data_IF_761656624380
#
_entry.id   IF_761656624380
#
_cell.length_a   1.000
_cell.length_b   1.000
_cell.length_c   1.000
_cell.angle_alpha   90.00
_cell.angle_beta   90.00
_cell.angle_gamma   90.00
#
_symmetry.space_group_name_H-M   'P 1'
#
loop_
_entity.id
_entity.type
_entity.pdbx_description
1 polymer ?
#
# COMPACT_ATOMS: atom_id res chain seq x y z
N UNK A 1 -14.05 6.96 -24.10
CA UNK A 1 -12.93 6.72 -22.99
C UNK A 1 -13.30 8.20 -22.27
N UNK A 2 -12.95 7.85 -21.07
CA UNK A 2 -12.97 9.31 -20.00
C UNK A 2 -12.05 9.11 -19.23
N UNK A 3 -11.08 10.34 -19.24
CA UNK A 3 -9.71 10.52 -18.55
C UNK A 3 -10.75 10.46 -17.43
N UNK A 4 -10.01 10.29 -16.09
CA UNK A 4 -10.51 10.27 -14.29
C UNK A 4 -9.72 11.20 -13.67
N UNK A 5 -10.99 12.58 -13.63
CA UNK A 5 -10.28 13.79 -12.72
C UNK A 5 -9.69 13.44 -11.88
N UNK A 6 -8.61 14.37 -11.16
CA UNK A 6 -7.88 14.11 -9.66
C UNK A 6 -9.48 14.43 -8.65
N UNK A 7 -9.81 13.55 -7.71
CA UNK A 7 -10.92 14.16 -6.38
C UNK A 7 -9.64 14.71 -5.41
N UNK A 8 -8.71 14.22 -4.92
CA UNK A 8 -7.90 14.60 -3.98
C UNK A 8 -6.48 14.15 -4.04
N UNK A 9 -5.98 15.53 -3.99
CA UNK A 9 -4.32 15.28 -3.90
C UNK A 9 -3.69 15.85 -2.41
N UNK A 10 -3.14 15.23 -1.94
CA UNK A 10 -2.19 15.22 -0.69
C UNK A 10 -0.94 15.23 -0.65
N UNK A 11 0.32 15.43 -0.14
CA UNK A 11 1.75 15.50 0.48
C UNK A 11 1.57 14.34 1.67
N UNK A 12 2.55 13.51 1.41
CA UNK A 12 2.38 12.40 2.96
C UNK A 12 3.19 12.86 4.20
N UNK A 13 2.64 12.56 5.11
CA UNK A 13 2.89 13.37 6.48
C UNK A 13 3.88 12.50 7.22
N UNK A 14 5.27 13.16 7.65
CA UNK A 14 6.19 12.55 8.86
C UNK A 14 5.52 12.01 9.81
N UNK A 15 6.01 11.17 10.23
CA UNK A 15 5.04 9.88 11.09
C UNK A 15 6.27 9.46 11.89
N UNK A 16 5.80 8.74 13.04
CA UNK A 16 6.81 7.60 13.71
C UNK A 16 5.93 6.67 14.35
N UNK A 17 6.45 5.42 14.18
CA UNK A 17 5.32 3.97 14.12
C UNK A 17 6.79 2.98 14.47
N UNK A 18 6.14 1.64 14.58
CA UNK A 18 6.95 0.61 15.75
C UNK A 18 7.67 0.85 16.64
N UNK A 19 8.81 0.79 16.49
CA UNK A 19 9.93 1.09 17.91
C UNK A 19 10.45 2.36 17.51
N UNK A 20 9.77 3.50 16.66
CA UNK A 20 10.63 4.50 16.73
C UNK A 20 10.98 4.64 14.61
N UNK A 21 10.61 4.02 14.46
CA UNK A 21 10.61 4.15 12.51
C UNK A 21 9.77 5.31 12.41
N UNK A 22 10.86 6.03 11.64
CA UNK A 22 10.32 7.38 11.02
C UNK A 22 9.92 7.09 9.81
N UNK A 23 8.92 7.67 9.17
CA UNK A 23 8.24 6.83 7.80
C UNK A 23 7.60 8.56 7.46
N UNK A 24 7.07 8.52 6.28
CA UNK A 24 5.95 9.53 5.56
C UNK A 24 4.08 8.38 5.66
N UNK A 25 3.46 8.89 6.10
CA UNK A 25 2.21 8.42 5.74
C UNK A 25 1.16 8.58 4.95
N UNK A 26 0.68 8.13 3.76
CA UNK A 26 0.38 8.36 2.41
C UNK A 26 -0.99 8.70 2.73
N UNK A 27 -1.86 8.02 3.34
CA UNK A 27 -3.02 7.50 4.02
C UNK A 27 -3.37 6.90 5.20
N UNK A 28 -4.29 7.00 5.69
CA UNK A 28 -4.36 6.16 7.02
C UNK A 28 -5.58 6.67 8.36
N UNK A 29 -5.87 5.97 8.90
CA UNK A 29 -6.38 6.46 10.37
C UNK A 29 -7.70 7.60 10.65
N UNK A 30 -8.19 7.33 9.10
CA UNK A 30 -9.24 8.70 9.02
C UNK A 30 -10.29 7.70 8.22
N UNK A 31 -10.99 8.92 7.30
CA UNK A 31 -11.83 8.54 6.05
C UNK A 31 -11.23 7.18 5.18
N UNK A 32 -11.80 6.24 5.30
CA UNK A 32 -11.39 5.29 4.39
C UNK A 32 -12.14 5.10 2.90
N UNK A 33 -13.04 5.73 2.86
CA UNK A 33 -13.97 5.57 1.73
C UNK A 33 -13.52 5.96 0.59
N UNK A 34 -12.27 6.97 0.34
CA UNK A 34 -11.86 7.46 -0.99
C UNK A 34 -10.85 6.14 -1.29
N UNK A 35 -10.20 5.24 -0.29
CA UNK A 35 -9.28 4.40 -0.63
C UNK A 35 -9.54 3.11 -0.48
N UNK A 36 -11.03 2.87 -0.38
CA UNK A 36 -12.01 1.37 0.14
C UNK A 36 -11.16 0.65 -1.61
N UNK A 37 -11.07 -0.64 -1.29
CA UNK A 37 -10.27 -1.38 -0.16
C UNK A 37 -9.24 -1.37 0.42
N UNK A 38 -7.92 0.02 0.37
CA UNK A 38 -7.17 -0.06 0.78
C UNK A 38 -7.40 0.64 2.36
N UNK A 39 -6.87 0.68 3.58
CA UNK A 39 -7.02 1.22 4.53
C UNK A 39 -5.71 2.21 5.14
N UNK A 40 -4.61 2.13 4.69
CA UNK A 40 -3.56 2.66 4.82
C UNK A 40 -2.23 2.66 4.25
N UNK A 41 -1.40 3.24 3.51
CA UNK A 41 -0.24 3.44 2.88
C UNK A 41 1.16 4.22 3.57
N UNK A 42 1.85 3.69 3.65
CA UNK A 42 3.46 4.11 4.20
C UNK A 42 4.70 3.46 3.13
N UNK A 43 5.19 5.46 3.16
CA UNK A 43 6.53 5.58 2.46
C UNK A 43 7.68 5.55 3.62
N UNK A 44 8.21 4.14 4.15
CA UNK A 44 9.18 4.18 4.74
C UNK A 44 10.45 4.56 4.11
N UNK A 45 11.03 5.28 3.32
CA UNK A 45 12.31 5.40 2.68
C UNK A 45 12.90 6.38 3.93
N UNK A 46 13.93 6.19 3.75
CA UNK A 46 15.23 6.55 5.12
C UNK A 46 16.70 6.27 4.77
N UNK A 47 17.29 7.19 4.48
CA UNK A 47 18.69 6.74 4.38
C UNK A 47 19.86 7.13 5.35
N UNK A 48 18.80 7.43 6.90
CA UNK A 48 19.40 7.55 8.34
C UNK A 48 18.88 5.98 9.01
N UNK A 49 20.10 5.72 9.29
CA UNK A 49 19.94 4.22 9.86
C UNK A 49 19.58 3.80 11.41
N UNK A 50 19.78 5.01 12.04
CA UNK A 50 19.53 5.42 13.48
C UNK A 50 18.12 5.61 13.40
N UNK A 51 17.20 5.58 12.57
CA UNK A 51 15.95 5.80 12.24
C UNK A 51 14.86 5.04 11.88
N UNK A 52 15.05 3.77 11.25
CA UNK A 52 15.06 2.48 10.81
C UNK A 52 15.18 1.25 11.30
N UNK A 53 16.09 1.19 11.85
CA UNK A 53 16.64 -0.14 12.80
C UNK A 53 16.24 -0.63 13.98
N UNK A 54 15.34 0.27 14.28
CA UNK A 54 14.79 -0.37 15.88
C UNK A 54 13.52 -1.25 15.07
N UNK A 55 12.75 -1.04 13.99
CA UNK A 55 11.65 -1.43 13.22
C UNK A 55 10.79 -1.64 13.91
N UNK A 56 9.71 -2.49 13.36
CA UNK A 56 8.49 -3.35 13.84
C UNK A 56 8.66 -4.52 14.43
N UNK A 57 8.86 -4.46 15.62
CA UNK A 57 9.11 -5.49 16.52
C UNK A 57 7.92 -6.23 16.76
N UNK A 58 7.56 -8.18 16.77
CA UNK A 58 6.22 -8.54 17.15
C UNK A 58 4.98 -8.26 17.54
N UNK A 59 4.04 -7.64 16.43
CA UNK A 59 2.82 -7.46 16.64
C UNK A 59 1.72 -8.01 15.78
N UNK A 60 0.61 -8.14 16.40
CA UNK A 60 -0.75 -8.98 15.85
C UNK A 60 -1.09 -8.02 14.45
N UNK A 61 -2.04 -9.11 13.48
CA UNK A 61 -2.68 -7.95 12.47
C UNK A 61 -3.75 -9.62 12.13
N UNK A 62 -5.20 -8.54 12.52
CA UNK A 62 -6.32 -9.87 12.05
C UNK A 62 -7.40 -8.79 10.81
N UNK A 63 -8.31 -9.59 10.11
CA UNK A 63 -8.67 -8.86 9.31
C UNK A 63 -8.11 -7.80 8.24
N UNK A 64 -7.13 -8.09 7.39
CA UNK A 64 -6.32 -7.35 6.05
C UNK A 64 -5.50 -7.94 5.90
N UNK A 65 -5.12 -7.53 5.19
CA UNK A 65 -3.50 -8.04 4.30
C UNK A 65 -2.41 -6.80 4.49
N UNK A 66 -1.59 -7.14 4.65
CA UNK A 66 -0.52 -6.28 4.66
C UNK A 66 0.58 -6.43 3.24
N UNK A 67 0.91 -5.35 2.90
CA UNK A 67 1.93 -5.42 1.47
C UNK A 67 3.24 -4.39 1.84
N UNK A 68 4.29 -5.16 1.78
CA UNK A 68 5.61 -4.80 1.81
C UNK A 68 6.27 -5.18 0.68
N UNK A 69 6.70 -3.59 -0.11
CA UNK A 69 6.99 -3.70 -1.09
C UNK A 69 8.61 -2.65 -1.19
N UNK A 70 9.68 -3.58 -1.28
CA UNK A 70 10.93 -2.93 -1.01
C UNK A 70 11.61 -2.74 -2.24
N UNK A 71 12.25 -1.38 -2.10
CA UNK A 71 12.87 -0.57 -3.28
C UNK A 71 14.13 -0.80 -3.32
N UNK A 72 14.88 -0.38 -2.13
CA UNK A 72 16.02 -0.78 -1.71
C UNK A 72 16.46 -1.45 -0.23
N UNK A 73 17.77 -1.89 0.32
CA UNK A 73 17.66 -2.48 1.79
C UNK A 73 17.23 -3.75 1.96
N UNK A 74 17.46 -3.80 2.78
CA UNK A 74 16.19 -5.68 3.33
C UNK A 74 15.84 -5.05 4.54
N UNK A 75 14.29 -5.91 4.52
CA UNK A 75 13.85 -6.41 5.47
C UNK A 75 13.56 -8.06 5.93
N UNK A 76 14.00 -8.09 7.37
CA UNK A 76 13.76 -9.48 8.10
C UNK A 76 12.52 -9.63 8.16
N UNK A 77 12.11 -10.43 8.02
CA UNK A 77 10.57 -11.11 8.47
C UNK A 77 10.68 -12.37 9.43
N UNK A 78 9.55 -12.69 10.23
CA UNK A 78 9.64 -13.65 10.84
C UNK A 78 7.87 -13.51 11.50
N UNK A 79 6.97 -14.55 11.30
CA UNK A 79 5.72 -14.56 11.80
C UNK A 79 5.53 -16.14 12.79
N UNK A 80 4.30 -15.91 13.37
CA UNK A 80 3.52 -16.90 14.26
C UNK A 80 3.46 -18.44 13.57
N UNK A 81 3.55 -18.15 12.05
CA UNK A 81 2.94 -19.57 11.39
C UNK A 81 4.51 -20.20 11.45
N UNK A 82 5.78 -19.46 11.84
CA UNK A 82 7.32 -19.96 11.59
C UNK A 82 7.73 -19.84 10.02
N UNK A 83 7.24 -19.24 9.56
CA UNK A 83 7.43 -18.42 7.93
C UNK A 83 8.84 -16.99 8.95
N UNK A 84 9.95 -17.34 7.53
CA UNK A 84 11.11 -16.32 8.13
C UNK A 84 11.53 -16.16 6.65
N UNK A 85 12.40 -14.57 6.37
CA UNK A 85 13.04 -14.72 5.15
C UNK A 85 13.69 -13.06 5.35
N UNK A 86 13.67 -13.13 4.04
CA UNK A 86 14.43 -11.33 3.90
C UNK A 86 13.53 -11.11 2.72
N UNK A 87 13.23 -9.95 2.90
CA UNK A 87 12.87 -8.74 1.42
C UNK A 87 14.06 -7.85 1.52
N UNK A 88 14.66 -8.21 0.02
CA UNK A 88 15.52 -7.12 -0.65
C UNK A 88 15.25 -6.17 -1.90
N UNK A 89 16.05 -5.64 -2.59
CA UNK A 89 15.84 -5.08 -3.69
C UNK A 89 14.46 -5.61 -4.53
N UNK A 90 13.64 -4.66 -4.95
CA UNK A 90 12.41 -5.18 -5.31
C UNK A 90 11.39 -6.27 -5.28
N UNK A 91 11.96 -6.41 -3.95
CA UNK A 91 10.90 -8.07 -3.71
C UNK A 91 9.59 -7.33 -2.97
N UNK A 92 8.11 -8.23 -2.99
CA UNK A 92 7.42 -7.97 -2.47
C UNK A 92 6.86 -9.05 -1.32
N UNK A 93 6.60 -8.88 -0.20
CA UNK A 93 5.22 -9.32 0.35
C UNK A 93 4.13 -9.21 0.62
N UNK A 94 3.40 -10.07 0.41
CA UNK A 94 1.64 -10.06 0.65
C UNK A 94 1.15 -10.98 1.74
N UNK A 95 1.38 -10.33 2.81
CA UNK A 95 0.33 -11.48 4.01
C UNK A 95 -1.16 -11.09 4.20
N UNK A 96 -1.64 -12.35 4.04
CA UNK A 96 -3.13 -11.88 4.30
C UNK A 96 -2.79 -13.05 5.74
N UNK A 97 -3.32 -11.48 6.84
CA UNK A 97 -3.30 -12.03 8.43
C UNK A 97 -4.53 -12.93 8.93
N UNK A 98 -5.80 -12.25 7.95
CA UNK A 98 -6.91 -13.06 8.29
C UNK A 98 -7.80 -13.20 9.36
N UNK A 99 -6.98 -14.55 10.21
CA UNK A 99 -7.81 -14.75 11.47
C UNK A 99 -6.81 -14.31 12.84
N UNK A 100 -5.25 -13.67 12.17
CA UNK A 100 -4.83 -13.59 13.18
C UNK A 100 -3.58 -13.77 12.88
N UNK A 101 -2.30 -13.33 13.02
CA UNK A 101 -1.19 -13.17 12.82
C UNK A 101 0.01 -12.16 13.98
N UNK A 102 0.67 -13.09 13.78
CA UNK A 102 1.92 -11.98 14.85
C UNK A 102 3.42 -11.84 13.70
N UNK A 103 3.66 -11.13 13.78
CA UNK A 103 4.81 -11.09 13.05
C UNK A 103 5.51 -9.77 13.74
N UNK A 104 7.02 -9.39 12.68
CA UNK A 104 8.05 -8.59 12.93
C UNK A 104 8.38 -8.22 11.36
N UNK A 105 8.75 -7.13 11.16
CA UNK A 105 9.43 -6.81 10.07
C UNK A 105 10.62 -6.02 10.55
N UNK A 106 11.96 -6.47 10.21
CA UNK A 106 13.53 -5.62 10.90
C UNK A 106 14.00 -5.34 10.06
N UNK A 107 13.99 -4.09 9.27
CA UNK A 107 14.93 -3.37 8.21
C UNK A 107 16.66 -3.07 8.66
N UNK A 108 17.02 -3.61 7.66
CA UNK A 108 18.73 -3.46 7.90
C UNK A 108 19.21 -2.91 7.13
N UNK A 109 18.90 -2.33 6.23
CA UNK A 109 18.93 -1.43 5.10
C UNK A 109 19.88 -2.13 4.12
N UNK A 110 20.77 -1.04 3.38
CA UNK A 110 21.73 -1.66 2.77
C UNK A 110 23.26 -1.21 2.94
N UNK A 111 24.30 -1.33 1.92
CA UNK A 111 25.71 -0.88 2.74
C UNK A 111 25.90 0.24 2.72
N UNK A 112 25.28 1.34 1.78
CA UNK A 112 24.67 2.86 1.90
C UNK A 112 23.97 3.35 2.86
N UNK A 113 23.10 2.37 3.90
CA UNK A 113 22.37 2.47 4.96
C UNK A 113 21.00 3.27 4.65
N UNK A 114 20.45 2.93 3.39
CA UNK A 114 19.25 3.33 2.38
C UNK A 114 18.30 2.04 2.76
N UNK A 115 17.00 2.43 3.41
CA UNK A 115 15.97 1.94 3.46
C UNK A 115 14.49 2.22 2.45
N UNK A 116 14.48 1.94 1.81
CA UNK A 116 13.69 2.38 1.03
C UNK A 116 12.27 1.77 0.44
N UNK A 117 11.22 1.88 1.04
CA UNK A 117 9.91 1.11 0.30
C UNK A 117 8.77 1.27 0.70
N UNK A 118 7.51 0.70 0.80
CA UNK A 118 6.30 1.00 0.92
C UNK A 118 5.53 -0.27 1.52
N UNK A 119 4.49 0.31 2.65
CA UNK A 119 3.84 -0.54 3.25
C UNK A 119 1.98 -0.31 2.80
N UNK A 120 1.38 -1.10 2.20
CA UNK A 120 0.06 -1.24 2.16
C UNK A 120 -0.88 -1.89 3.00
N UNK A 121 -2.09 -1.48 3.60
CA UNK A 121 -3.10 -2.27 4.21
C UNK A 121 -3.88 -2.70 2.95
N UNK A 122 -4.23 -3.82 3.05
CA UNK A 122 -5.59 -4.19 2.33
C UNK A 122 -6.74 -4.67 3.29
N UNK A 123 -7.76 -4.01 2.91
CA UNK A 123 -8.84 -5.02 3.96
C UNK A 123 -9.44 -5.99 3.48
N UNK A 124 -10.12 -7.23 4.06
CA UNK A 124 -10.57 -8.26 3.98
C UNK A 124 -11.85 -8.36 3.86
N UNK A 125 -12.53 -8.91 2.86
CA UNK A 125 -14.32 -8.66 3.02
C UNK A 125 -14.40 -9.78 4.19
N UNK A 126 -15.94 -9.05 4.32
CA UNK A 126 -16.50 -9.67 5.68
C UNK A 126 -16.47 -10.58 6.09
N UNK A 127 -16.58 -11.87 4.75
CA UNK A 127 -16.64 -12.97 5.18
C UNK A 127 -15.25 -14.02 4.92
N UNK A 128 -14.18 -13.28 4.70
CA UNK A 128 -12.68 -13.35 4.69
C UNK A 128 -11.82 -12.63 5.79
N UNK A 129 -12.46 -12.14 6.54
CA UNK A 129 -12.30 -11.75 7.59
C UNK A 129 -11.04 -12.77 8.59
N UNK A 130 -11.83 -13.74 8.77
CA UNK A 130 -11.82 -14.60 9.54
C UNK A 130 -11.21 -16.12 8.91
N UNK A 131 -10.76 -15.94 7.37
CA UNK A 131 -10.01 -16.91 6.89
C UNK A 131 -8.49 -17.57 7.51
N UNK A 132 -7.93 -18.69 7.09
CA UNK A 132 -6.64 -19.02 7.32
C UNK A 132 -5.97 -17.79 6.85
N UNK A 133 -4.61 -17.33 7.72
CA UNK A 133 -3.41 -16.99 7.50
C UNK A 133 -2.57 -17.54 6.39
N UNK A 134 -2.44 -16.44 5.18
CA UNK A 134 -1.08 -17.08 4.08
C UNK A 134 -0.32 -15.64 3.56
N UNK A 135 0.60 -16.10 3.44
CA UNK A 135 2.20 -16.00 3.22
C UNK A 135 2.69 -15.98 2.06
N UNK A 136 2.80 -15.24 1.36
CA UNK A 136 3.45 -14.36 -0.29
C UNK A 136 4.50 -14.08 -0.66
N UNK A 137 5.72 -14.78 -0.68
CA UNK A 137 7.25 -14.10 -0.82
C UNK A 137 7.77 -13.91 -2.47
N UNK A 138 7.38 -12.90 -3.05
CA UNK A 138 7.70 -12.75 -4.17
C UNK A 138 8.90 -12.00 -4.32
N UNK A 139 9.84 -12.62 -5.09
CA UNK A 139 11.02 -11.99 -5.73
C UNK A 139 11.10 -11.52 -6.48
N UNK A 140 11.73 -10.20 -6.68
CA UNK A 140 11.51 -9.19 -7.67
C UNK A 140 12.20 -9.62 -8.95
N UNK A 141 12.63 -11.02 -9.17
CA UNK A 141 12.77 -11.80 -10.53
C UNK A 141 11.79 -12.34 -11.13
N UNK A 142 10.54 -12.71 -9.82
CA UNK A 142 9.48 -13.49 -10.31
C UNK A 142 8.40 -12.26 -10.87
N UNK A 143 8.53 -10.53 -10.59
CA UNK A 143 7.81 -9.66 -11.05
C UNK A 143 7.23 -9.64 -12.36
N UNK A 144 6.06 -9.83 -13.33
CA UNK A 144 6.26 -9.61 -14.81
C UNK A 144 6.67 -8.33 -14.65
N UNK A 145 7.68 -7.56 -15.45
CA UNK A 145 7.56 -6.43 -16.26
C UNK A 145 7.61 -6.17 -17.77
N UNK A 146 7.47 -4.61 -17.81
CA UNK A 146 7.37 -4.78 -19.73
C UNK A 146 8.18 -3.29 -20.03
N UNK A 147 8.57 -2.85 -20.97
CA UNK A 147 9.05 -1.96 -21.42
C UNK A 147 8.57 -1.26 -22.47
N UNK A 148 7.39 0.12 -23.06
CA UNK A 148 6.80 0.31 -23.71
C UNK A 148 7.85 1.11 -24.92
N UNK A 149 7.91 1.07 -26.18
CA UNK A 149 8.25 1.85 -27.25
C UNK A 149 8.78 3.49 -26.74
N UNK A 150 7.69 4.36 -25.76
CA UNK A 150 8.29 5.27 -25.15
C UNK A 150 9.30 4.66 -24.18
N UNK A 151 9.73 3.96 -23.96
CA UNK A 151 10.44 4.23 -22.77
C UNK A 151 9.76 3.40 -21.30
N UNK A 152 8.74 3.96 -21.33
CA UNK A 152 7.77 3.67 -20.09
C UNK A 152 8.37 2.64 -19.40
N UNK A 153 8.38 2.49 -18.34
CA UNK A 153 8.65 1.00 -17.43
C UNK A 153 7.97 0.69 -16.76
N UNK A 154 7.20 -0.45 -16.74
CA UNK A 154 6.12 -0.40 -15.76
C UNK A 154 6.27 -2.33 -15.16
N UNK A 155 6.38 -2.40 -14.32
CA UNK A 155 6.39 -3.87 -12.91
C UNK A 155 4.97 -3.95 -12.48
N UNK A 156 4.46 -5.41 -12.83
CA UNK A 156 2.76 -5.73 -12.20
C UNK A 156 3.29 -6.52 -11.01
N UNK A 157 2.79 -5.59 -9.67
CA UNK A 157 3.02 -6.38 -8.78
C UNK A 157 1.79 -7.62 -8.31
N UNK A 158 0.66 -6.81 -8.92
CA UNK A 158 -0.54 -7.33 -8.76
C UNK A 158 -1.55 -7.18 -9.61
N UNK A 159 -2.57 -8.01 -9.72
CA UNK A 159 -3.21 -8.09 -10.97
C UNK A 159 -3.21 -8.10 -12.74
N UNK A 160 -3.59 -7.33 -13.58
CA UNK A 160 -3.23 -8.12 -15.21
C UNK A 160 -2.87 -6.19 -15.43
N UNK A 161 -1.97 -6.34 -16.26
CA UNK A 161 -1.26 -5.18 -17.40
C UNK A 161 -1.15 -5.44 -18.93
N UNK A 162 -1.88 -5.14 -19.56
CA UNK A 162 -1.75 -5.79 -21.26
C UNK A 162 -1.38 -7.25 -21.08
N UNK A 163 -2.04 -8.08 -20.41
CA UNK A 163 -1.68 -9.77 -20.49
C UNK A 163 -0.07 -10.01 -19.41
N UNK A 164 0.57 -9.09 -18.71
CA UNK A 164 1.27 -9.28 -17.83
C UNK A 164 0.77 -9.45 -16.60
N UNK A 165 0.94 -10.70 -16.01
CA UNK A 165 -0.05 -10.87 -14.66
C UNK A 165 1.46 -10.86 -13.67
N UNK A 166 0.43 -9.70 -12.74
CA UNK A 166 1.64 -10.13 -11.40
C UNK A 166 1.77 -10.97 -10.93
N UNK A 167 2.71 -11.93 -10.08
CA UNK A 167 3.05 -12.69 -8.89
C UNK A 167 2.15 -12.90 -8.04
N UNK A 168 0.88 -12.05 -7.39
CA UNK A 168 0.12 -11.97 -6.35
C UNK A 168 -0.81 -12.92 -7.06
N UNK A 169 -2.06 -13.69 -6.28
CA UNK A 169 -2.98 -14.50 -6.81
C UNK A 169 -3.52 -14.93 -5.67
N UNK A 170 -5.21 -15.54 -5.71
CA UNK A 170 -5.97 -15.39 -4.58
C UNK A 170 -6.05 -13.87 -3.77
N UNK A 171 -6.28 -13.29 -4.16
CA UNK A 171 -6.93 -11.60 -3.29
C UNK A 171 -8.02 -11.78 -3.85
N UNK A 172 -8.54 -11.15 -2.91
CA UNK A 172 -10.05 -11.01 -2.93
C UNK A 172 -10.84 -9.85 -3.52
N UNK A 173 -9.71 -8.92 -3.38
CA UNK A 173 -9.95 -6.82 -3.70
C UNK A 173 -9.85 -7.31 -5.11
N UNK A 174 -9.60 -7.85 -5.55
CA UNK A 174 -8.93 -8.25 -6.94
C UNK A 174 -8.00 -6.53 -7.12
N UNK A 175 -6.84 -6.59 -6.57
CA UNK A 175 -5.97 -5.18 -6.89
C UNK A 175 -5.17 -5.15 -7.80
N UNK A 176 -4.95 -4.63 -8.46
CA UNK A 176 -3.53 -3.33 -9.10
C UNK A 176 -2.94 -2.58 -8.89
N UNK A 177 -1.71 -3.64 -8.49
CA UNK A 177 -0.83 -3.00 -7.93
C UNK A 177 0.99 -2.58 -9.13
N UNK A 178 0.89 -1.07 -9.80
CA UNK A 178 1.77 -0.94 -10.77
C UNK A 178 2.80 0.05 -10.31
N UNK A 179 4.02 -0.19 -10.47
CA UNK A 179 4.79 0.40 -10.44
C UNK A 179 5.53 0.77 -11.73
N UNK A 180 5.61 1.96 -11.85
CA UNK A 180 5.84 2.81 -13.66
C UNK A 180 6.34 3.79 -13.21
N UNK A 181 7.29 3.64 -14.07
CA UNK A 181 8.60 4.52 -13.99
C UNK A 181 8.03 5.21 -15.89
N UNK A 182 8.12 6.39 -16.24
CA UNK A 182 7.70 7.14 -17.23
C UNK A 182 8.72 8.30 -17.56
N UNK A 183 9.36 8.25 -18.53
CA UNK A 183 10.89 8.84 -19.46
C UNK A 183 10.50 10.62 -19.03
N UNK A 184 11.36 11.39 -18.98
CA UNK A 184 11.17 13.12 -19.52
C UNK A 184 10.14 13.77 -20.57
N UNK A 185 8.80 14.39 -19.77
CA UNK A 185 8.73 15.17 -21.18
C UNK A 185 7.50 14.41 -22.06
N UNK A 186 6.82 12.94 -21.13
CA UNK A 186 6.17 12.00 -21.51
C UNK A 186 4.92 11.70 -21.80
N UNK A 187 3.98 12.02 -21.98
CA UNK A 187 2.83 11.38 -22.15
C UNK A 187 2.10 10.12 -22.15
N UNK A 188 1.28 9.49 -21.24
CA UNK A 188 0.71 8.05 -21.07
C UNK A 188 -0.26 7.61 -20.71
N UNK A 189 -1.34 7.27 -21.33
CA UNK A 189 -2.47 6.70 -20.71
C UNK A 189 -2.45 5.08 -20.35
N UNK A 190 -3.09 4.73 -18.96
CA UNK A 190 -3.14 3.70 -18.17
C UNK A 190 -4.76 3.44 -18.33
N UNK A 191 -5.27 2.45 -18.76
CA UNK A 191 -6.34 2.28 -18.95
C UNK A 191 -7.34 1.61 -17.14
N UNK A 192 -8.18 1.38 -17.07
CA UNK A 192 -8.51 1.59 -15.56
C UNK A 192 -9.90 1.19 -15.18
N UNK A 193 -10.21 -0.07 -14.93
CA UNK A 193 -11.32 0.21 -15.00
C UNK A 193 -12.30 0.44 -13.74
N UNK A 194 -13.45 0.98 -14.19
CA UNK A 194 -14.63 2.13 -14.24
C UNK A 194 -15.29 1.17 -12.42
N UNK A 195 -15.05 0.34 -12.16
CA UNK A 195 -15.54 -0.42 -10.95
C UNK A 195 -14.80 -0.43 -9.67
N UNK A 196 -13.22 0.22 -10.20
CA UNK A 196 -12.75 0.20 -9.39
C UNK A 196 -12.37 1.60 -8.36
N UNK A 197 -11.67 1.78 -7.34
CA UNK A 197 -11.04 3.13 -6.59
C UNK A 197 -9.78 2.70 -6.79
N UNK A 198 -9.12 4.42 -7.27
CA UNK A 198 -7.41 3.92 -6.84
C UNK A 198 -6.92 5.30 -6.44
N UNK A 199 -5.61 5.57 -6.99
CA UNK A 199 -5.23 6.34 -6.65
C UNK A 199 -3.05 6.19 -7.19
N UNK A 200 -2.60 7.45 -7.48
CA UNK A 200 -1.30 7.31 -7.61
C UNK A 200 -0.56 7.93 -6.26
N UNK A 201 0.86 7.59 -6.36
CA UNK A 201 1.61 7.89 -5.39
C UNK A 201 2.89 8.26 -5.92
N UNK A 202 3.54 9.20 -5.73
CA UNK A 202 4.55 9.60 -6.69
C UNK A 202 5.73 9.93 -5.90
N UNK A 203 6.67 9.09 -6.10
CA UNK A 203 7.90 9.11 -5.16
C UNK A 203 8.92 9.34 -5.93
N UNK A 204 9.10 9.35 -7.05
CA UNK A 204 10.63 10.04 -7.93
C UNK A 204 9.72 10.81 -9.00
N UNK A 205 10.53 12.06 -9.15
CA UNK A 205 10.56 12.73 -9.69
C UNK A 205 9.04 13.53 -10.09
N UNK A 206 8.08 14.25 -11.03
CA UNK A 206 6.85 14.68 -11.00
C UNK A 206 6.30 14.44 -12.30
N UNK A 207 5.14 14.43 -12.14
CA UNK A 207 3.77 14.20 -13.29
C UNK A 207 2.51 15.74 -13.23
N UNK A 208 2.17 15.60 -14.38
CA UNK A 208 0.63 16.06 -14.38
C UNK A 208 -0.12 15.14 -14.96
N UNK A 209 -1.39 14.86 -13.44
CA UNK A 209 -2.37 13.92 -14.11
C UNK A 209 -3.57 14.54 -14.22
N UNK A 210 -4.29 14.53 -15.50
CA UNK A 210 -5.54 14.38 -15.83
C UNK A 210 -5.67 15.96 -17.11
N UNK A 211 -6.14 15.72 -17.99
CA UNK A 211 -6.94 16.40 -18.75
C UNK A 211 -8.45 15.93 -18.75
N UNK A 212 -9.26 15.34 -17.84
CA UNK A 212 -10.38 15.38 -18.10
C UNK A 212 -11.10 16.60 -18.34
N UNK A 213 -12.29 15.83 -19.48
CA UNK A 213 -12.65 17.10 -19.97
C UNK A 213 -14.22 17.57 -19.33
N UNK A 214 -13.98 18.73 -19.05
CA UNK A 214 -15.13 19.36 -18.47
C UNK A 214 -16.63 18.62 -18.63
N UNK A 215 -17.03 18.93 -17.31
CA UNK A 215 -17.51 19.80 -16.52
C UNK A 215 -17.12 20.05 -15.16
N UNK A 216 -15.86 18.74 -15.09
CA UNK A 216 -15.14 18.42 -13.70
C UNK A 216 -13.54 19.60 -13.14
N UNK A 217 -13.47 20.38 -14.38
CA UNK A 217 -12.51 21.47 -13.61
C UNK A 217 -13.17 22.23 -13.02
N UNK A 218 -13.79 21.63 -11.87
CA UNK A 218 -13.96 22.86 -10.60
C UNK A 218 -12.84 22.43 -9.55
N UNK A 219 -12.08 23.20 -9.54
CA UNK A 219 -10.98 23.09 -8.35
C UNK A 219 -11.99 23.23 -7.15
N UNK A 220 -11.87 21.58 -6.28
CA UNK A 220 -12.83 21.65 -5.05
C UNK A 220 -11.29 22.01 -4.64
N UNK A 221 -12.03 23.06 -3.89
CA UNK A 221 -11.14 23.31 -2.40
C UNK A 221 -12.32 22.55 -1.65
N UNK A 222 -11.46 21.39 -0.74
CA UNK A 222 -11.89 20.83 0.14
C UNK A 222 -11.28 20.80 1.40
N UNK A 223 -11.92 21.40 2.62
CA UNK A 223 -11.64 21.69 3.37
C UNK A 223 -11.26 20.34 4.22
N UNK A 224 -10.19 19.47 4.39
CA UNK A 224 -9.62 18.24 4.88
C UNK A 224 -8.92 18.75 6.05
N UNK A 225 -9.42 18.29 7.48
CA UNK A 225 -8.81 18.93 8.64
C UNK A 225 -8.83 20.30 9.06
N UNK A 226 -9.35 21.00 8.58
CA UNK A 226 -9.20 22.45 8.82
C UNK A 226 -7.91 22.96 7.34
N UNK A 227 -7.37 22.15 6.52
CA UNK A 227 -6.63 22.87 5.68
C UNK A 227 -6.84 23.26 4.12
N UNK A 228 -6.88 23.78 3.31
CA UNK A 228 -7.06 24.11 2.17
C UNK A 228 -5.96 23.31 1.42
N UNK A 229 -6.99 22.53 0.37
CA UNK A 229 -6.30 21.68 -0.54
C UNK A 229 -6.20 22.11 -1.78
N UNK A 230 -5.23 22.40 -2.21
CA UNK A 230 -4.94 22.85 -4.04
C UNK A 230 -4.66 22.11 -4.37
N UNK A 231 -5.45 22.24 -5.42
CA UNK A 231 -4.90 21.10 -6.48
C UNK A 231 -3.87 21.96 -7.60
N UNK A 232 -3.02 20.92 -7.29
CA UNK A 232 -1.43 21.53 -8.38
C UNK A 232 -1.10 21.47 -9.54
N UNK A 233 -1.09 22.23 -10.73
CA UNK A 233 -0.30 21.51 -12.16
C UNK A 233 0.53 20.45 -11.94
N UNK A 234 1.00 20.66 -11.22
CA UNK A 234 2.17 19.15 -10.97
C UNK A 234 2.13 18.76 -9.79
N UNK A 235 2.00 17.14 -9.65
CA UNK A 235 2.19 16.80 -8.13
C UNK A 235 3.68 15.93 -7.93
N UNK A 236 4.29 16.39 -7.20
CA UNK A 236 5.76 16.28 -7.53
C UNK A 236 6.03 14.89 -6.18
N UNK A 237 7.54 14.54 -5.55
CA UNK A 237 7.68 13.50 -4.86
C UNK A 237 6.90 13.24 -3.90
N UNK A 238 6.53 12.28 -3.20
CA UNK A 238 5.72 12.69 -1.84
C UNK A 238 4.28 12.72 -2.20
N UNK A 239 3.48 12.65 -3.35
CA UNK A 239 2.59 13.01 -3.84
C UNK A 239 1.21 11.67 -3.71
N UNK A 240 0.27 12.10 -2.45
CA UNK A 240 -0.33 11.37 -3.62
C UNK A 240 -1.85 11.83 -4.17
N UNK A 241 -2.08 11.04 -5.26
CA UNK A 241 -3.72 11.81 -6.21
C UNK A 241 -4.78 10.69 -6.06
N UNK A 242 -5.60 10.69 -5.65
CA UNK A 242 -6.78 9.90 -5.91
C UNK A 242 -7.95 10.62 -7.11
N UNK A 243 -8.24 9.66 -7.78
CA UNK A 243 -8.67 9.75 -8.86
C UNK A 243 -10.32 9.58 -8.73
N UNK A 244 -10.93 10.80 -9.62
CA UNK A 244 -12.69 9.99 -9.67
C UNK A 244 -13.02 8.70 -10.64
N UNK A 245 -14.11 8.79 -11.18
CA UNK A 245 -15.02 7.85 -12.01
C UNK A 245 -14.23 8.60 -13.26
N UNK A 246 -13.77 7.25 -14.39
CA UNK A 246 -13.33 7.12 -15.59
C UNK A 246 -12.87 5.78 -15.56
N UNK A 247 -13.03 5.76 -17.21
CA UNK A 247 -11.63 4.19 -17.79
C UNK A 247 -10.37 4.42 -18.02
N UNK A 248 -9.42 5.66 -17.58
CA UNK A 248 -8.40 5.99 -18.28
C UNK A 248 -7.52 7.09 -16.77
N UNK A 249 -6.34 6.95 -17.09
CA UNK A 249 -5.62 7.87 -15.91
C UNK A 249 -4.67 8.38 -17.24
N UNK A 250 -4.19 9.57 -17.69
CA UNK A 250 -3.31 10.12 -18.47
C UNK A 250 -2.47 10.85 -17.47
N UNK A 251 -0.83 10.87 -17.75
CA UNK A 251 -0.46 11.13 -16.70
C UNK A 251 0.93 11.69 -18.02
N UNK A 252 1.60 13.12 -17.64
CA UNK A 252 2.23 13.51 -17.88
C UNK A 252 3.60 13.42 -17.11
N UNK A 253 4.98 13.36 -17.89
CA UNK A 253 6.23 13.21 -16.85
C UNK A 253 6.52 14.26 -16.92
N UNK A 254 7.08 14.93 -15.73
CA UNK A 254 8.24 16.14 -15.79
C UNK A 254 9.10 16.32 -16.32
N UNK A 255 10.31 17.04 -16.90
CA UNK A 255 11.14 17.45 -17.12
C UNK A 255 12.44 16.23 -16.86
N UNK A 256 12.28 15.47 -15.62
CA UNK A 256 13.65 14.30 -14.94
C UNK A 256 12.17 13.32 -14.90
N UNK A 257 11.30 12.68 -15.76
CA UNK A 257 10.58 11.53 -15.94
C UNK A 257 10.39 11.50 -14.24
N UNK A 258 9.23 10.34 -14.10
CA UNK A 258 8.66 10.51 -12.78
C UNK A 258 8.54 8.46 -12.74
N UNK A 259 8.63 8.66 -11.02
CA UNK A 259 8.24 7.45 -10.73
C UNK A 259 6.88 7.69 -10.10
N UNK A 260 6.10 6.18 -9.93
CA UNK A 260 4.54 6.31 -9.09
C UNK A 260 4.60 5.16 -9.18
N UNK A 261 3.69 4.40 -7.78
CA UNK A 261 2.47 3.43 -7.61
C UNK A 261 1.37 3.73 -8.08
N UNK A 262 0.76 3.34 -9.09
CA UNK A 262 -0.59 3.26 -9.36
C UNK A 262 -1.49 1.90 -9.03
N UNK A 263 -1.97 1.86 -8.02
CA UNK A 263 -2.87 1.33 -6.96
C UNK A 263 -4.54 1.00 -7.40
N UNK A 264 -5.12 0.42 -7.35
CA UNK A 264 -6.60 0.16 -7.57
C UNK A 264 -7.11 -1.59 -7.14
N UNK A 265 -8.14 -1.57 -6.21
CA UNK A 265 -8.53 -2.42 -6.21
C UNK A 265 -10.11 -2.17 -5.92
N UNK A 266 -11.39 -3.17 -6.08
CA UNK A 266 -12.60 -3.29 -6.01
C UNK A 266 -12.98 -2.97 -4.39
N UNK A 267 -13.99 -1.85 -4.64
CA UNK A 267 -14.68 -0.96 -3.36
C UNK A 267 -15.50 -2.54 -2.35
N UNK A 268 -14.82 -2.15 -1.36
CA UNK A 268 -15.92 -3.35 -0.39
C UNK A 268 -17.11 -2.83 -0.19
N UNK A 269 -17.83 -1.35 0.25
CA UNK A 269 -18.35 -1.14 0.60
C UNK A 269 -19.14 -1.08 2.20
N UNK A 270 -18.07 -1.85 2.94
CA UNK A 270 -18.52 -2.58 4.41
C UNK A 270 -18.15 -1.98 5.42
N UNK A 271 -19.16 -2.03 6.24
CA UNK A 271 -18.50 -1.04 7.47
C UNK A 271 -17.25 -1.04 8.17
N UNK A 272 -16.36 -0.68 8.21
CA UNK A 272 -15.01 -0.56 9.26
C UNK A 272 -14.88 -0.52 10.73
N UNK A 273 -13.96 -1.42 11.16
CA UNK A 273 -14.36 -1.03 12.83
C UNK A 273 -12.90 -1.62 13.24
N UNK A 274 -11.68 -0.14 13.49
CA UNK A 274 -10.34 -0.29 13.41
C UNK A 274 -10.15 0.35 14.37
N UNK A 275 -9.27 -0.61 15.14
CA UNK A 275 -8.25 0.18 16.45
C UNK A 275 -6.86 -0.33 16.41
N UNK A 276 -5.63 0.51 16.44
CA UNK A 276 -4.55 -0.03 16.23
C UNK A 276 -4.43 -1.02 14.82
N UNK A 277 -3.70 -2.38 15.14
CA UNK A 277 -3.27 -3.76 13.85
C UNK A 277 -4.48 -4.21 13.39
N UNK A 278 -5.64 -4.53 14.25
CA UNK A 278 -6.69 -4.84 14.00
C UNK A 278 -7.79 -4.72 13.52
N UNK A 279 -8.53 -4.69 12.19
CA UNK A 279 -9.82 -4.42 11.77
C UNK A 279 -10.66 -5.12 11.26
N UNK A 280 -12.05 -5.31 11.74
CA UNK A 280 -13.18 -6.02 11.82
C UNK A 280 -14.18 -5.55 11.02
N UNK A 281 -15.34 -5.65 10.90
CA UNK A 281 -17.02 -5.06 10.61
C UNK A 281 -17.62 -4.38 11.55
N UNK A 282 -17.33 -4.72 12.70
CA UNK A 282 -17.91 -4.20 13.90
C UNK A 282 -17.20 -3.67 15.13
N UNK A 283 -17.59 -3.24 16.33
CA UNK A 283 -16.87 -2.97 17.25
C UNK A 283 -16.75 -4.23 18.39
N UNK A 284 -17.93 -5.39 18.11
CA UNK A 284 -17.63 -6.67 18.73
C UNK A 284 -16.78 -7.71 17.88
N UNK A 285 -16.98 -7.79 17.17
CA UNK A 285 -15.63 -8.77 16.45
C UNK A 285 -14.37 -7.88 17.22
N UNK A 286 -14.29 -6.80 16.58
CA UNK A 286 -13.14 -5.87 17.40
C UNK A 286 -13.26 -6.49 18.74
N UNK A 287 -14.00 -5.89 19.60
CA UNK A 287 -13.75 -6.62 21.31
C UNK A 287 -13.35 -7.51 21.12
N UNK A 288 -13.75 -8.10 20.75
CA UNK A 288 -13.73 -10.20 20.53
C UNK A 288 -11.38 -10.26 20.16
N UNK A 289 -11.54 -9.87 19.08
CA UNK A 289 -10.01 -9.80 18.63
C UNK A 289 -9.21 -9.68 19.78
N UNK A 290 -9.46 -8.21 20.43
CA UNK A 290 -8.30 -8.09 21.88
C UNK A 290 -8.80 -9.12 22.81
N UNK A 291 -10.06 -9.61 23.19
CA UNK A 291 -10.30 -10.48 23.95
C UNK A 291 -9.47 -11.69 24.02
N UNK A 292 -9.59 -12.16 22.57
CA UNK A 292 -8.16 -13.38 22.21
C UNK A 292 -6.72 -12.96 22.14
N UNK A 293 -6.50 -11.71 21.92
CA UNK A 293 -5.04 -11.36 22.19
C UNK A 293 -4.23 -11.53 23.91
N UNK A 294 -5.01 -10.77 24.19
CA UNK A 294 -5.12 -11.41 25.88
C UNK A 294 -4.97 -12.28 26.44
N UNK A 295 -6.27 -13.39 26.23
CA UNK A 295 -6.07 -14.58 26.41
C UNK A 295 -5.19 -15.55 25.83
N UNK A 296 -4.46 -15.27 24.74
CA UNK A 296 -3.34 -16.18 24.58
C UNK A 296 -4.29 -16.56 23.24
N UNK A 297 -4.74 -16.86 22.61
CA UNK A 297 -5.84 -17.27 21.76
C UNK A 297 -6.34 -16.66 20.72
N UNK A 298 -5.10 -15.52 20.34
CA UNK A 298 -5.34 -14.62 18.91
C UNK A 298 -5.37 -15.31 17.69
N UNK A 299 -4.03 -16.49 17.71
CA UNK A 299 -4.00 -16.91 16.53
C UNK A 299 -4.32 -18.39 16.84
N UNK A 300 -4.77 -18.52 15.44
CA UNK A 300 -6.12 -19.65 15.46
C UNK A 300 -5.25 -21.12 14.87
N UNK A 301 -4.07 -20.63 14.06
CA UNK A 301 -3.48 -21.74 13.18
C UNK A 301 -1.70 -21.47 13.48
N UNK A 302 -1.09 -22.39 14.47
CA UNK A 302 0.19 -22.06 15.02
C UNK A 302 0.88 -23.13 14.39
N UNK A 303 2.24 -22.68 14.57
CA UNK A 303 3.73 -23.18 14.56
C UNK A 303 3.74 -24.22 15.90
N UNK A 304 3.84 -25.54 15.97
CA UNK A 304 3.75 -25.95 17.17
C UNK A 304 5.58 -25.35 18.07
N UNK A 305 4.86 -24.06 19.50
CA UNK A 305 5.77 -23.54 19.67
C UNK A 305 6.22 -22.30 20.27
N UNK A 306 5.19 -21.40 19.66
CA UNK A 306 4.79 -20.15 20.08
C UNK A 306 3.55 -19.81 20.65
N UNK A 307 4.45 -19.19 21.91
CA UNK A 307 3.96 -19.01 23.48
C UNK A 307 3.88 -17.65 23.10
N UNK A 308 2.23 -16.96 23.41
CA UNK A 308 2.27 -15.17 23.17
C UNK A 308 2.74 -15.33 24.72
N UNK A 309 4.36 -14.22 24.82
CA UNK A 309 4.52 -13.82 26.13
C UNK A 309 3.93 -12.63 26.01
N UNK A 310 3.77 -11.73 26.74
CA UNK A 310 2.77 -10.35 26.87
C UNK A 310 4.48 -9.72 27.16
N UNK A 311 4.86 -8.96 26.69
CA UNK A 311 5.79 -7.80 26.80
C UNK A 311 7.58 -8.59 26.65
N UNK A 312 8.00 -9.11 25.49
CA UNK A 312 9.48 -9.28 25.57
C UNK A 312 10.20 -8.52 24.66
#
# INVERSE_FOLDING_TARGET
>A
MSIRPIKMQSEATPTMEGAGVHLHRVFGFGDTDPFDPFLMMDDFRNDTPSEYLKGFPWHPHRGIETITYVLKGNVEHGDSLGNRGVLSDGDVQWMTAGSGIIHQEMPTGNAQGQMHGFQLWANLPRDQKMCTPRYQDIKSGDISSLTDDDGTHIRVVAGDYRGYRGAVDGIDTDPSYLDIAIPPNTTKRFPFDTRRQGFAYIFEGSANFGNASTPFGVNVEKEFAGEEMKIRDQSGNRTLVVFGAGDEVEVTSGEMGVRFLLISGAPLREPVAWHGPIVMNSRAELQEAFRELNAGTFVKTGADGWVNTPGS
#
